data_IF_598558934545
#
_entry.id   IF_598558934545
#
_cell.length_a   1.000
_cell.length_b   1.000
_cell.length_c   1.000
_cell.angle_alpha   90.00
_cell.angle_beta   90.00
_cell.angle_gamma   90.00
#
_symmetry.space_group_name_H-M   'P 1'
#
loop_
_entity.id
_entity.type
_entity.pdbx_description
1 polymer ?
#
# COMPACT_ATOMS: atom_id res chain seq x y z
N UNK A 1 5.20 -0.05 26.64
CA UNK A 1 4.02 0.68 25.92
C UNK A 1 3.57 0.38 25.08
N UNK A 2 2.76 0.01 24.58
CA UNK A 2 3.06 0.32 22.69
C UNK A 2 2.67 1.76 21.78
N UNK A 3 3.60 1.89 20.96
CA UNK A 3 2.97 2.94 20.59
C UNK A 3 2.22 3.34 19.34
N UNK A 4 1.23 2.16 19.43
CA UNK A 4 0.18 1.93 18.68
C UNK A 4 -0.75 3.09 18.10
N UNK A 5 -1.41 2.69 17.10
CA UNK A 5 -2.16 3.57 16.87
C UNK A 5 -3.43 2.86 15.82
N UNK A 6 -4.85 3.43 15.80
CA UNK A 6 -5.55 2.87 14.72
C UNK A 6 -5.86 3.87 13.59
N UNK A 7 -5.93 3.37 12.54
CA UNK A 7 -6.26 4.54 11.37
C UNK A 7 -7.43 4.14 10.63
N UNK A 8 -8.48 4.57 10.26
CA UNK A 8 -9.82 4.53 9.54
C UNK A 8 -9.41 4.96 8.16
N UNK A 9 -8.80 3.94 7.06
CA UNK A 9 -9.26 4.38 5.76
C UNK A 9 -10.13 3.91 4.73
N UNK A 10 -10.46 5.28 4.00
CA UNK A 10 -11.58 4.70 2.97
C UNK A 10 -11.28 4.93 1.25
N UNK A 11 -12.38 4.61 0.06
CA UNK A 11 -12.10 5.48 -1.10
C UNK A 11 -13.05 4.17 -1.58
N UNK A 12 -13.26 4.97 -3.39
CA UNK A 12 -13.91 4.49 -4.44
C UNK A 12 -13.59 3.11 -4.84
N UNK A 13 -12.24 3.14 -4.93
CA UNK A 13 -11.35 2.45 -5.74
C UNK A 13 -9.96 1.97 -4.72
N UNK A 14 -9.76 0.48 -5.38
CA UNK A 14 -8.68 0.25 -4.61
C UNK A 14 -7.59 -0.78 -5.90
N UNK A 15 -6.72 -0.90 -5.95
CA UNK A 15 -6.00 -1.88 -6.41
C UNK A 15 -4.44 -2.21 -5.68
N UNK A 16 -4.44 -3.23 -5.38
CA UNK A 16 -3.64 -4.23 -4.36
C UNK A 16 -2.83 -5.26 -5.34
N UNK A 17 -1.86 -4.84 -6.20
CA UNK A 17 -1.83 -5.58 -7.59
C UNK A 17 -0.81 -7.11 -7.36
N UNK A 18 -1.34 -8.09 -8.17
CA UNK A 18 -0.87 -9.57 -7.66
C UNK A 18 0.40 -9.46 -8.48
N UNK A 19 1.84 -9.82 -8.03
CA UNK A 19 2.74 -9.23 -8.65
C UNK A 19 3.04 -10.66 -10.00
N UNK A 20 2.30 -11.83 -9.95
CA UNK A 20 2.04 -12.47 -11.16
C UNK A 20 0.97 -11.62 -11.87
N UNK A 21 0.15 -10.89 -11.79
CA UNK A 21 -0.65 -10.32 -13.02
C UNK A 21 0.17 -8.71 -13.16
N UNK A 22 1.15 -9.06 -14.37
CA UNK A 22 1.06 -7.95 -14.46
C UNK A 22 1.01 -7.06 -15.24
N UNK A 23 0.30 -7.35 -16.82
CA UNK A 23 0.13 -6.75 -17.57
C UNK A 23 -1.56 -6.70 -17.78
N UNK A 24 -2.66 -8.07 -17.13
CA UNK A 24 -3.73 -7.49 -16.76
C UNK A 24 -3.96 -7.63 -15.00
N UNK A 25 -4.45 -6.72 -14.79
CA UNK A 25 -3.76 -6.16 -13.35
C UNK A 25 -5.21 -7.09 -12.31
N UNK A 26 -4.88 -7.86 -11.55
CA UNK A 26 -5.98 -8.21 -10.60
C UNK A 26 -5.36 -7.50 -9.08
N UNK A 27 -6.47 -7.27 -8.35
CA UNK A 27 -6.10 -7.10 -6.72
C UNK A 27 -5.79 -7.88 -6.16
N UNK A 28 -5.67 -8.35 -5.00
CA UNK A 28 -5.84 -9.03 -4.08
C UNK A 28 -7.54 -8.53 -3.11
N UNK A 29 -8.02 -9.79 -2.41
CA UNK A 29 -9.63 -9.76 -2.12
C UNK A 29 -9.36 -8.38 -1.51
N UNK A 30 -8.00 -8.32 -0.17
CA UNK A 30 -8.13 -7.02 0.72
C UNK A 30 -6.81 -6.42 0.69
N UNK A 31 -6.36 -5.37 1.16
CA UNK A 31 -5.79 -4.88 1.31
C UNK A 31 -4.38 -5.48 2.10
N UNK A 32 -3.16 -5.24 0.98
CA UNK A 32 -1.69 -5.91 1.87
C UNK A 32 -1.13 -5.26 3.11
N UNK A 33 -0.55 -6.16 3.64
CA UNK A 33 0.54 -4.83 5.00
C UNK A 33 1.02 -4.36 4.36
N UNK A 34 2.11 -4.48 3.45
CA UNK A 34 3.01 -3.24 2.71
C UNK A 34 1.87 -2.50 1.86
N UNK A 35 0.72 -2.06 1.63
CA UNK A 35 -0.06 -1.46 1.24
C UNK A 35 -0.55 -0.54 2.51
N UNK A 36 -1.14 -1.25 3.33
CA UNK A 36 -1.64 -0.11 5.04
C UNK A 36 -0.07 -0.09 5.24
N UNK A 37 1.20 -0.03 5.32
CA UNK A 37 2.15 0.15 5.87
C UNK A 37 2.52 1.56 4.67
N UNK A 38 2.49 1.63 3.91
CA UNK A 38 2.43 3.14 2.68
C UNK A 38 1.86 3.79 3.19
N UNK A 39 0.79 3.27 3.48
CA UNK A 39 -0.23 4.83 3.96
C UNK A 39 -0.04 5.21 4.98
N UNK A 40 0.61 4.73 5.89
CA UNK A 40 0.93 4.90 6.78
C UNK A 40 2.04 5.89 6.90
N UNK A 41 3.06 5.66 6.16
CA UNK A 41 4.09 6.40 5.41
C UNK A 41 4.22 7.99 4.57
N UNK A 42 2.62 7.49 4.35
CA UNK A 42 2.47 8.52 3.44
C UNK A 42 1.83 9.88 4.39
N UNK A 43 1.67 9.34 5.66
CA UNK A 43 0.67 9.93 6.71
C UNK A 43 2.19 10.70 7.26
N UNK A 44 2.59 10.03 7.78
CA UNK A 44 4.28 10.22 8.45
C UNK A 44 4.99 9.33 8.42
N UNK A 45 6.28 9.46 7.82
CA UNK A 45 7.43 8.98 7.78
C UNK A 45 8.55 9.80 8.75
N UNK A 46 9.61 8.98 8.79
CA UNK A 46 10.92 9.64 9.83
C UNK A 46 12.13 8.34 9.44
N UNK A 47 13.35 8.66 9.33
CA UNK A 47 14.34 7.58 9.11
C UNK A 47 14.67 7.35 10.70
N UNK A 48 14.12 7.89 11.79
CA UNK A 48 14.36 7.54 13.26
C UNK A 48 13.17 6.68 13.37
N UNK A 49 12.07 6.18 12.68
CA UNK A 49 11.20 5.33 12.78
C UNK A 49 10.87 4.10 11.48
N UNK A 50 10.16 2.82 11.87
CA UNK A 50 9.64 1.94 11.08
C UNK A 50 8.43 1.76 11.32
N UNK A 51 7.32 1.90 10.59
CA UNK A 51 6.06 1.08 11.04
C UNK A 51 6.03 -0.04 10.60
N UNK A 52 5.38 -0.65 11.93
CA UNK A 52 4.74 -1.92 11.67
C UNK A 52 3.29 -2.35 11.73
N UNK A 53 2.66 -3.39 10.60
CA UNK A 53 1.59 -3.52 10.77
C UNK A 53 0.79 -4.59 11.11
N UNK A 54 -0.07 -3.97 12.83
CA UNK A 54 -0.60 -5.69 13.67
C UNK A 54 -2.01 -6.21 12.68
N UNK A 55 -2.43 -5.50 12.10
CA UNK A 55 -4.04 -5.62 11.86
C UNK A 55 -4.55 -5.01 10.69
N UNK A 56 -5.63 -5.61 9.90
CA UNK A 56 -5.96 -5.02 9.22
C UNK A 56 -7.54 -5.46 9.23
N UNK A 57 -8.50 -4.77 9.55
CA UNK A 57 -9.79 -4.70 9.62
C UNK A 57 -10.78 -4.50 8.43
N UNK A 58 -11.32 -5.36 7.45
CA UNK A 58 -11.94 -5.25 6.85
C UNK A 58 -13.86 -4.78 7.50
N UNK A 59 -13.96 -3.52 6.72
CA UNK A 59 -15.12 -3.06 7.49
C UNK A 59 -16.02 -2.72 6.24
N UNK A 60 -15.99 -3.07 4.97
CA UNK A 60 -16.68 -3.30 3.79
C UNK A 60 -16.66 -4.81 2.74
N UNK A 61 -17.51 -5.37 2.58
CA UNK A 61 -17.67 -5.85 1.68
C UNK A 61 -16.75 -6.46 0.43
N UNK A 62 -15.56 -7.87 0.61
CA UNK A 62 -15.27 -7.29 -1.06
C UNK A 62 -15.99 -7.41 -2.41
N UNK A 63 -15.78 -6.26 -3.14
CA UNK A 63 -16.43 -6.52 -4.44
C UNK A 63 -15.83 -6.04 -4.94
N UNK A 64 -15.59 -6.90 -6.27
CA UNK A 64 -14.49 -6.11 -7.84
C UNK A 64 -15.37 -5.81 -8.88
N UNK A 65 -14.56 -4.52 -8.96
CA UNK A 65 -15.33 -4.03 -10.34
C UNK A 65 -14.01 -4.18 -11.88
N UNK A 66 -14.47 -3.86 -13.26
CA UNK A 66 -13.32 -4.39 -14.27
C UNK A 66 -13.28 -2.68 -14.94
N UNK A 67 -12.29 -2.33 -14.74
CA UNK A 67 -11.81 -0.81 -15.51
C UNK A 67 -10.73 -1.04 -16.74
N UNK A 68 -11.09 -0.83 -17.83
CA UNK A 68 -10.77 -0.51 -19.13
C UNK A 68 -9.78 0.36 -19.26
N UNK A 69 -8.51 0.50 -19.43
CA UNK A 69 -7.62 1.63 -19.63
C UNK A 69 -7.00 1.89 -20.91
N UNK A 70 -6.49 2.79 -22.29
CA UNK A 70 -5.43 2.88 -22.30
C UNK A 70 -4.82 3.53 -21.60
N UNK A 71 -3.41 2.55 -22.02
CA UNK A 71 -2.25 2.75 -21.53
C UNK A 71 -0.93 2.67 -22.92
N UNK A 72 0.19 3.06 -22.33
CA UNK A 72 1.13 3.00 -23.71
C UNK A 72 2.07 2.14 -23.58
N UNK A 73 2.51 1.42 -24.27
CA UNK A 73 3.31 -0.21 -24.42
C UNK A 73 4.52 0.08 -24.22
N UNK A 74 5.29 1.14 -24.55
CA UNK A 74 6.48 0.90 -25.06
C UNK A 74 7.03 2.07 -23.99
N UNK A 75 7.95 1.74 -23.62
CA UNK A 75 8.76 3.22 -22.58
C UNK A 75 10.31 3.22 -23.13
N UNK A 76 9.99 4.50 -22.55
CA UNK A 76 11.35 5.74 -23.19
C UNK A 76 12.30 5.10 -22.36
N UNK A 77 13.15 4.41 -23.46
CA UNK A 77 14.86 3.74 -23.59
C UNK A 77 15.93 4.88 -22.98
N UNK A 78 16.26 4.17 -21.78
CA UNK A 78 17.19 4.98 -21.43
C UNK A 78 19.02 5.06 -22.42
N UNK A 79 19.07 4.59 -23.24
CA UNK A 79 19.80 4.17 -23.97
C UNK A 79 19.78 5.67 -25.31
N UNK A 80 18.52 5.75 -25.54
CA UNK A 80 18.11 6.41 -26.47
C UNK A 80 18.34 8.45 -25.94
N UNK A 81 17.94 8.57 -24.68
CA UNK A 81 18.51 9.40 -23.76
C UNK A 81 20.01 9.81 -24.00
N UNK A 82 20.71 8.79 -23.45
CA UNK A 82 21.49 8.88 -23.42
C UNK A 82 22.47 9.20 -25.10
N UNK A 83 22.60 9.07 -26.27
CA UNK A 83 22.43 9.07 -27.32
C UNK A 83 22.14 10.37 -27.95
N UNK A 84 21.06 10.86 -27.09
CA UNK A 84 20.72 12.80 -27.61
C UNK A 84 21.54 13.47 -26.48
N UNK A 85 21.80 13.16 -25.65
CA UNK A 85 22.47 14.13 -24.43
C UNK A 85 24.42 13.82 -24.99
N UNK A 86 25.21 12.89 -25.36
CA UNK A 86 26.17 12.59 -26.61
C UNK A 86 26.02 13.28 -27.53
N UNK A 87 25.08 14.19 -27.98
CA UNK A 87 25.31 14.66 -29.37
C UNK A 87 24.32 13.77 -30.45
N UNK A 88 23.89 12.91 -30.54
CA UNK A 88 23.11 11.65 -31.76
C UNK A 88 21.89 12.21 -31.42
N UNK A 89 21.15 11.56 -32.96
CA UNK A 89 20.03 12.20 -33.15
C UNK A 89 18.96 10.92 -32.70
N UNK A 90 18.17 11.15 -32.20
CA UNK A 90 16.96 9.98 -31.62
C UNK A 90 15.78 11.01 -31.37
N UNK A 91 14.51 10.05 -31.72
CA UNK A 91 13.31 10.77 -31.33
C UNK A 91 13.40 10.18 -29.21
N UNK A 92 12.61 11.55 -29.00
CA UNK A 92 13.04 11.08 -27.50
C UNK A 92 11.33 11.34 -26.64
N UNK A 93 10.38 11.08 -28.17
CA UNK A 93 8.75 11.02 -27.22
C UNK A 93 8.08 9.54 -27.70
N UNK A 94 7.35 8.88 -27.22
CA UNK A 94 6.05 8.18 -27.20
C UNK A 94 5.13 8.58 -28.24
N UNK A 95 4.75 8.41 -29.80
CA UNK A 95 3.29 8.80 -30.17
C UNK A 95 2.51 7.58 -29.38
N UNK A 96 1.66 8.32 -28.51
CA UNK A 96 0.53 7.66 -27.89
C UNK A 96 -0.42 7.23 -28.70
N UNK A 97 -0.49 7.63 -29.97
CA UNK A 97 -1.58 7.50 -31.02
C UNK A 97 -0.75 5.78 -31.73
N UNK A 98 0.22 5.53 -31.73
CA UNK A 98 0.67 4.05 -32.72
C UNK A 98 1.09 3.37 -31.18
N UNK A 99 1.28 4.13 -30.17
CA UNK A 99 1.57 2.91 -28.99
C UNK A 99 0.00 2.31 -27.80
N UNK A 100 -0.73 2.62 -28.40
CA UNK A 100 -1.70 2.54 -27.47
C UNK A 100 -1.94 1.52 -27.67
N UNK A 101 -2.48 1.05 -25.90
CA UNK A 101 -2.95 -0.72 -25.65
C UNK A 101 -4.50 -0.51 -24.80
N UNK A 102 -5.25 -1.17 -25.10
CA UNK A 102 -6.43 -1.58 -24.24
C UNK A 102 -6.30 -2.49 -23.09
N UNK A 103 -5.85 -2.01 -22.04
CA UNK A 103 -6.00 -3.29 -20.78
C UNK A 103 -7.01 -3.24 -19.81
N UNK A 104 -7.72 -4.43 -19.63
CA UNK A 104 -8.14 -4.50 -18.33
C UNK A 104 -7.38 -4.74 -17.07
N UNK A 105 -8.13 -4.00 -15.86
CA UNK A 105 -7.89 -4.28 -14.80
C UNK A 105 -9.32 -4.17 -13.71
N UNK A 106 -9.07 -5.78 -13.15
CA UNK A 106 -9.63 -6.08 -11.73
C UNK A 106 -9.35 -5.21 -10.59
N UNK A 107 -10.33 -4.55 -10.04
CA UNK A 107 -10.20 -3.82 -9.17
C UNK A 107 -10.94 -4.00 -7.55
N UNK A 108 -10.59 -3.49 -6.54
CA UNK A 108 -11.68 -3.48 -5.29
C UNK A 108 -12.24 -2.01 -5.58
N UNK A 109 -13.87 -2.60 -5.35
CA UNK A 109 -14.67 -0.95 -4.95
C UNK A 109 -15.12 -0.86 -3.32
N UNK A 110 -15.13 0.72 -3.14
CA UNK A 110 -16.08 1.12 -1.76
C UNK A 110 -15.37 0.44 -0.94
N UNK A 111 -14.38 0.35 -0.82
CA UNK A 111 -13.07 -0.39 0.35
C UNK A 111 -13.43 0.54 1.64
N UNK A 112 -13.26 -0.13 2.49
CA UNK A 112 -13.10 0.99 3.75
C UNK A 112 -12.51 -0.26 5.09
N UNK A 113 -11.07 0.33 5.47
CA UNK A 113 -10.19 -0.52 6.23
C UNK A 113 -9.91 0.36 7.72
N UNK A 114 -9.88 -0.46 8.95
CA UNK A 114 -9.39 -0.09 10.15
C UNK A 114 -7.85 -0.54 10.14
N UNK A 115 -6.35 0.16 9.47
CA UNK A 115 -5.14 -0.68 10.11
C UNK A 115 -4.94 0.08 11.50
N UNK A 116 -4.04 -1.52 12.03
CA UNK A 116 -4.36 -1.43 13.78
C UNK A 116 -2.42 -1.52 13.57
N UNK A 117 -2.17 -0.17 13.86
CA UNK A 117 -0.19 -0.60 13.81
C UNK A 117 0.62 -0.14 14.78
N UNK A 118 1.46 -0.14 14.76
CA UNK A 118 2.51 0.57 16.17
C UNK A 118 4.04 0.86 15.02
N UNK A 119 4.74 1.48 15.25
CA UNK A 119 6.27 2.09 15.76
C UNK A 119 7.14 1.52 16.27
N UNK A 120 7.81 1.23 15.87
CA UNK A 120 9.24 0.90 15.94
C UNK A 120 10.47 2.26 15.74
N UNK A 121 11.28 2.36 16.83
CA UNK A 121 12.82 3.32 16.90
C UNK A 121 14.05 2.19 15.84
N UNK A 122 14.27 3.24 15.01
CA UNK A 122 15.55 2.67 13.89
C UNK A 122 16.79 3.44 14.66
N UNK A 123 17.93 2.55 14.24
CA UNK A 123 19.02 3.00 14.30
C UNK A 123 19.33 4.52 14.00
N UNK A 124 19.00 5.19 13.05
CA UNK A 124 18.76 6.29 12.28
C UNK A 124 18.27 7.18 13.39
N UNK A 125 17.45 7.18 14.58
CA UNK A 125 16.95 7.85 15.29
C UNK A 125 18.02 9.20 15.54
N UNK A 126 17.77 10.29 15.57
CA UNK A 126 19.14 11.52 15.99
C UNK A 126 18.81 11.72 17.44
N UNK A 127 19.60 12.01 17.91
CA UNK A 127 19.59 12.16 19.74
C UNK A 127 18.47 13.17 20.23
N UNK A 128 17.95 13.79 19.37
CA UNK A 128 16.33 14.64 19.66
C UNK A 128 15.58 13.73 19.40
N UNK A 129 15.22 12.66 18.85
CA UNK A 129 14.10 12.12 18.65
C UNK A 129 13.95 11.01 19.66
N UNK A 130 12.36 10.84 19.93
CA UNK A 130 11.59 10.00 21.00
C UNK A 130 10.84 9.18 20.33
N UNK A 131 9.60 8.39 21.43
CA UNK A 131 8.30 7.43 20.74
C UNK A 131 7.87 8.66 21.43
N UNK A 132 7.76 9.52 21.94
CA UNK A 132 6.74 10.35 22.36
C UNK A 132 6.28 11.52 21.47
N UNK A 133 7.40 12.29 21.01
CA UNK A 133 7.31 12.79 19.91
C UNK A 133 7.05 12.68 18.48
N UNK A 134 7.38 11.75 17.90
CA UNK A 134 6.61 10.90 16.89
C UNK A 134 4.98 10.22 17.16
N UNK A 135 4.87 9.81 18.26
CA UNK A 135 3.01 9.49 19.08
C UNK A 135 2.69 11.21 18.53
N UNK A 136 3.32 12.32 19.40
CA UNK A 136 2.43 13.44 19.20
C UNK A 136 1.94 13.60 17.71
N UNK A 137 3.20 13.82 17.16
CA UNK A 137 2.97 14.31 15.36
C UNK A 137 2.13 13.43 14.78
N UNK A 138 2.27 12.37 14.74
CA UNK A 138 0.90 11.26 14.11
C UNK A 138 -0.46 11.43 14.88
N UNK A 139 -0.56 11.52 16.14
CA UNK A 139 -1.75 11.81 16.34
C UNK A 139 -2.39 12.97 16.04
N UNK A 140 -1.40 14.30 15.73
CA UNK A 140 -1.92 15.20 15.57
C UNK A 140 -1.95 15.34 13.84
N UNK A 141 -1.22 14.87 12.99
CA UNK A 141 -1.64 14.67 11.60
C UNK A 141 -2.96 14.06 11.35
N UNK A 142 -3.19 12.79 12.19
CA UNK A 142 -4.46 11.88 11.70
C UNK A 142 -5.56 13.17 12.28
N UNK A 143 -5.80 13.46 13.52
CA UNK A 143 -6.64 14.55 13.86
C UNK A 143 -7.29 15.45 12.93
N UNK A 144 -6.14 16.09 12.18
CA UNK A 144 -6.18 16.76 11.27
C UNK A 144 -6.63 17.14 9.76
N UNK A 145 -6.16 15.77 9.25
CA UNK A 145 -6.19 15.38 7.93
C UNK A 145 -4.73 15.56 7.54
N UNK A 146 -3.96 15.74 8.20
CA UNK A 146 -2.73 16.24 7.39
C UNK A 146 -1.81 15.09 7.13
N UNK A 147 -1.05 15.07 5.71
CA UNK A 147 -0.07 13.65 5.42
C UNK A 147 0.73 14.73 4.61
N UNK A 148 1.90 13.61 4.54
CA UNK A 148 3.37 14.23 3.50
C UNK A 148 2.89 14.54 2.66
N UNK A 149 2.06 13.34 1.62
CA UNK A 149 1.89 13.44 0.50
C UNK A 149 0.27 12.49 0.64
N UNK A 150 -0.62 12.80 -0.37
CA UNK A 150 -1.96 11.90 -0.41
C UNK A 150 -1.95 10.22 -0.46
N UNK A 151 -2.07 9.53 0.53
CA UNK A 151 -2.13 7.72 0.44
C UNK A 151 -3.00 7.70 -0.55
N UNK A 152 -2.60 6.95 -1.01
CA UNK A 152 -3.54 5.60 -1.90
C UNK A 152 -3.90 4.29 -1.72
N UNK A 153 -4.69 3.34 -2.51
CA UNK A 153 -4.82 1.83 -2.46
C UNK A 153 -4.13 1.39 -3.25
N UNK A 154 -2.91 1.14 -2.95
CA UNK A 154 -1.67 0.18 -4.50
C UNK A 154 -1.35 1.25 -5.70
N UNK A 155 -1.91 2.19 -6.19
CA UNK A 155 -2.18 2.88 -7.24
C UNK A 155 -2.31 4.28 -6.68
N UNK A 156 -1.70 5.36 -7.57
CA UNK A 156 -1.63 6.76 -7.07
C UNK A 156 -2.73 7.56 -7.49
N UNK A 157 -3.44 6.70 -8.41
CA UNK A 157 -4.90 6.79 -9.16
C UNK A 157 -6.04 7.06 -8.50
N UNK A 158 -5.73 5.87 -6.91
CA UNK A 158 -7.37 6.04 -6.09
C UNK A 158 -6.29 6.13 -5.00
N UNK A 159 -7.22 7.45 -4.71
CA UNK A 159 -6.95 8.34 -3.34
C UNK A 159 -7.37 7.43 -2.48
N UNK A 160 -6.33 7.54 -1.23
CA UNK A 160 -7.01 7.06 0.40
C UNK A 160 -7.47 8.44 1.27
N UNK A 161 -8.92 8.23 1.48
CA UNK A 161 -9.34 9.14 2.46
C UNK A 161 -8.93 8.46 3.86
N UNK A 162 -8.44 9.32 4.89
CA UNK A 162 -8.19 8.72 6.50
C UNK A 162 -8.41 9.82 7.48
N UNK A 163 -8.85 8.82 8.42
CA UNK A 163 -9.02 9.57 9.96
C UNK A 163 -8.28 8.71 10.67
N UNK A 164 -8.03 9.47 12.33
CA UNK A 164 -8.12 8.79 13.52
C UNK A 164 -9.62 7.66 13.46
N UNK A 165 -9.19 6.38 14.38
CA UNK A 165 -10.11 5.55 14.80
C UNK A 165 -9.74 5.41 16.20
N UNK A 166 -10.96 6.24 16.72
CA UNK A 166 -10.37 6.11 18.28
C UNK A 166 -11.94 5.29 19.10
N UNK A 167 -12.64 4.73 18.57
CA UNK A 167 -13.99 4.01 18.72
C UNK A 167 -13.58 2.38 19.27
N UNK A 168 -14.06 2.31 20.28
CA UNK A 168 -13.21 0.89 21.50
C UNK A 168 -13.33 -0.27 20.27
N UNK A 169 -14.70 -0.40 19.95
CA UNK A 169 -15.08 -1.60 18.83
C UNK A 169 -14.95 -1.40 17.68
N UNK A 170 -14.49 -2.28 16.84
CA UNK A 170 -14.33 -2.26 14.95
C UNK A 170 -15.45 -3.12 14.92
N UNK A 171 -16.16 -2.49 14.44
CA UNK A 171 -16.62 -3.35 13.07
C UNK A 171 -16.67 -4.03 12.25
N UNK A 172 -16.86 -5.11 11.80
CA UNK A 172 -16.41 -5.20 10.30
C UNK A 172 -17.44 -6.54 9.76
N UNK A 173 -17.21 -6.49 8.03
CA UNK A 173 -17.76 -7.18 7.22
C UNK A 173 -18.32 -8.58 7.05
N UNK A 174 -17.25 -8.87 7.99
CA UNK A 174 -17.57 -10.51 8.22
C UNK A 174 -17.62 -11.30 8.94
N UNK A 175 -18.64 -11.03 10.37
CA UNK A 175 -18.23 -11.63 11.61
C UNK A 175 -18.68 -12.88 11.41
N UNK A 176 -17.99 -13.86 12.77
CA UNK A 176 -17.96 -15.13 12.63
C UNK A 176 -17.44 -16.01 11.35
N UNK A 177 -17.30 -15.54 10.13
CA UNK A 177 -16.51 -16.04 8.96
C UNK A 177 -15.45 -16.04 8.94
N UNK A 178 -14.53 -17.39 8.38
CA UNK A 178 -12.96 -17.82 8.42
C UNK A 178 -12.95 -17.68 6.92
N UNK A 179 -12.26 -17.33 6.10
CA UNK A 179 -11.59 -16.83 4.67
C UNK A 179 -10.32 -17.15 4.55
N UNK A 180 -9.98 -18.56 3.84
CA UNK A 180 -8.49 -17.81 3.48
C UNK A 180 -8.62 -17.53 2.15
N UNK A 181 -7.56 -16.52 2.16
CA UNK A 181 -7.33 -15.49 1.34
C UNK A 181 -6.00 -16.46 0.16
N UNK A 182 -5.34 -17.17 0.39
CA UNK A 182 -4.03 -17.84 -0.01
C UNK A 182 -2.74 -17.01 0.13
N UNK A 183 -2.27 -17.86 -0.94
CA UNK A 183 -0.79 -16.37 -1.05
C UNK A 183 -1.14 -15.03 -1.22
N UNK A 184 -0.94 -13.87 0.17
CA UNK A 184 -0.66 -12.99 -0.56
C UNK A 184 0.68 -12.12 0.03
N UNK A 185 1.17 -11.13 -1.01
CA UNK A 185 2.60 -10.32 -0.70
C UNK A 185 2.51 -9.54 0.65
N UNK A 186 3.18 -9.74 1.38
CA UNK A 186 3.52 -9.14 2.71
C UNK A 186 4.16 -8.00 2.55
N UNK A 187 5.49 -7.97 1.94
CA UNK A 187 6.21 -6.85 2.11
C UNK A 187 7.14 -7.19 0.70
N UNK A 188 8.63 -5.97 0.74
CA UNK A 188 9.41 -6.67 -0.47
C UNK A 188 10.77 -6.68 0.31
N UNK A 189 11.58 -7.61 0.20
CA UNK A 189 12.68 -7.54 1.50
C UNK A 189 13.67 -6.53 0.54
N UNK A 190 13.93 -5.27 0.70
CA UNK A 190 15.18 -4.24 0.58
C UNK A 190 16.51 -4.54 1.28
N UNK A 191 16.61 -5.49 1.78
CA UNK A 191 18.08 -5.94 2.68
C UNK A 191 19.11 -6.23 1.79
N UNK A 192 18.87 -6.34 -0.17
CA UNK A 192 20.15 -6.10 -0.90
C UNK A 192 19.09 -5.17 -2.10
N UNK A 193 19.87 -3.61 -2.12
CA UNK A 193 19.14 -2.57 -3.14
C UNK A 193 19.30 -3.96 -4.78
N UNK A 194 20.01 -4.38 -5.28
CA UNK A 194 20.59 -4.80 -6.55
C UNK A 194 19.83 -6.14 -6.88
N UNK A 195 18.71 -6.72 -5.41
CA UNK A 195 18.09 -8.02 -5.68
C UNK A 195 17.11 -7.45 -4.73
N UNK A 196 15.86 -6.70 -4.93
CA UNK A 196 14.63 -6.90 -4.03
C UNK A 196 13.65 -7.62 -4.40
N UNK A 197 13.09 -8.79 -3.14
CA UNK A 197 12.37 -10.15 -3.71
C UNK A 197 11.30 -9.81 -2.76
N UNK A 198 10.16 -10.25 -3.70
CA UNK A 198 9.06 -10.11 -2.99
C UNK A 198 8.74 -11.38 -1.78
N UNK A 199 8.09 -10.74 -0.91
CA UNK A 199 7.77 -11.71 0.43
C UNK A 199 6.38 -12.30 0.55
N UNK A 200 6.18 -13.01 0.36
CA UNK A 200 4.38 -13.33 0.99
C UNK A 200 4.23 -14.25 2.21
N UNK A 201 3.20 -14.45 2.84
CA UNK A 201 2.41 -15.16 3.62
C UNK A 201 0.95 -15.64 3.43
N UNK A 202 1.10 -16.77 4.18
CA UNK A 202 -0.80 -17.48 3.61
C UNK A 202 -1.80 -16.64 4.76
N UNK A 203 -2.59 -15.58 4.17
CA UNK A 203 -3.41 -14.88 4.37
C UNK A 203 -4.92 -15.67 5.03
N UNK A 204 -5.16 -15.46 5.83
CA UNK A 204 -6.83 -15.73 6.46
C UNK A 204 -7.48 -14.14 7.12
N UNK A 205 -8.67 -14.19 6.62
CA UNK A 205 -9.56 -13.56 7.39
C UNK A 205 -10.09 -14.23 8.22
N UNK A 206 -10.15 -13.89 9.82
CA UNK A 206 -10.92 -14.26 10.58
C UNK A 206 -12.02 -12.88 11.21
N UNK A 207 -13.23 -13.81 11.13
CA UNK A 207 -13.90 -12.10 11.65
C UNK A 207 -14.24 -11.10 10.99
N UNK A 208 -13.83 -10.75 9.64
CA UNK A 208 -13.29 -9.96 9.26
C UNK A 208 -12.00 -9.32 9.23
N UNK A 209 -11.08 -9.65 10.17
CA UNK A 209 -9.67 -9.27 10.56
C UNK A 209 -8.50 -10.37 9.78
N UNK A 210 -7.79 -9.49 9.24
CA UNK A 210 -6.51 -9.77 8.48
C UNK A 210 -5.67 -9.70 9.98
N UNK A 211 -5.17 -10.27 10.71
CA UNK A 211 -4.15 -10.74 11.28
C UNK A 211 -2.67 -11.13 10.76
N UNK A 212 -1.53 -9.84 11.26
CA UNK A 212 -0.06 -10.22 10.68
C UNK A 212 0.89 -10.37 11.21
N UNK A 213 0.70 -9.93 12.80
CA UNK A 213 1.53 -10.05 14.17
C UNK A 213 2.83 -11.07 14.17
N UNK A 214 1.92 -12.54 13.49
CA UNK A 214 2.65 -13.87 14.23
C UNK A 214 3.07 -14.45 12.52
N UNK A 215 2.25 -13.87 11.45
CA UNK A 215 2.35 -14.52 10.25
C UNK A 215 3.94 -15.28 9.75
N UNK A 216 3.75 -16.38 9.46
CA UNK A 216 4.67 -17.09 9.01
C UNK A 216 4.95 -16.04 7.39
N UNK A 217 6.50 -15.51 6.86
CA UNK A 217 6.76 -15.06 5.75
C UNK A 217 7.69 -15.84 5.23
N UNK A 218 7.64 -16.16 3.73
CA UNK A 218 7.84 -17.38 3.20
C UNK A 218 8.77 -15.69 1.61
N UNK A 219 9.95 -16.25 1.12
CA UNK A 219 10.09 -15.86 -0.15
C UNK A 219 9.74 -16.49 -1.73
#
# INVERSE_FOLDING_TARGET
>A
MSHGVKVRVWGELALFSRPEMKVERCSYDVMTPSAARGILEAIYWHPGMRWEVDKIYVRKPIRFTSVRRNEVKSKVLASNVLTVMNGGEKPLYISSKDEIVQRAAILLREVEYVIEAHFEMTERAAAGDNPGKFKDIIMRRLKKGECYHMPYFGCREFPANFALFDEDEIDTAYPGEVKDLGYMLYDFDYSNPDDIQPMFFRAKLENGVLDVRDCEVVR
#
